data_IF_859336355534
#
_entry.id   IF_859336355534
#
_cell.length_a   1.000
_cell.length_b   1.000
_cell.length_c   1.000
_cell.angle_alpha   90.00
_cell.angle_beta   90.00
_cell.angle_gamma   90.00
#
_symmetry.space_group_name_H-M   'P 1'
#
loop_
_entity.id
_entity.type
_entity.pdbx_description
1 polymer ?
#
# COMPACT_ATOMS: atom_id res chain seq x y z
N UNK A 1 25.45 -28.36 -2.18
CA UNK A 1 23.90 -28.22 -2.52
C UNK A 1 23.53 -27.04 -1.96
N UNK A 2 23.10 -26.16 -2.25
CA UNK A 2 22.30 -24.86 -1.39
C UNK A 2 21.14 -25.36 -0.91
N UNK A 3 21.23 -24.61 0.30
CA UNK A 3 20.50 -25.09 1.10
C UNK A 3 18.94 -23.99 1.16
N UNK A 4 17.78 -23.99 0.35
CA UNK A 4 16.58 -23.11 -0.04
C UNK A 4 16.65 -22.69 1.53
N UNK A 5 16.65 -21.16 1.47
CA UNK A 5 16.89 -19.89 2.50
C UNK A 5 14.66 -20.31 2.71
N UNK A 6 14.67 -21.10 3.61
CA UNK A 6 12.67 -21.19 3.63
C UNK A 6 12.71 -19.31 4.49
N UNK A 7 12.71 -19.10 3.24
CA UNK A 7 11.90 -17.38 3.87
C UNK A 7 10.54 -17.83 4.61
N UNK A 8 10.49 -17.11 5.67
CA UNK A 8 9.33 -17.55 6.47
C UNK A 8 8.25 -16.70 5.67
N UNK A 9 7.22 -17.32 5.09
CA UNK A 9 6.22 -17.40 4.27
C UNK A 9 5.16 -16.67 5.45
N UNK A 10 4.69 -15.33 5.02
CA UNK A 10 3.85 -14.87 5.74
C UNK A 10 2.49 -15.76 6.04
N UNK A 11 2.32 -16.25 7.16
CA UNK A 11 0.81 -16.81 7.20
C UNK A 11 0.16 -17.13 6.14
N UNK A 12 0.15 -18.70 5.71
CA UNK A 12 -0.50 -19.18 4.23
C UNK A 12 -2.09 -18.68 3.93
N UNK A 13 -2.61 -18.29 5.07
CA UNK A 13 -4.05 -17.55 5.14
C UNK A 13 -3.73 -16.12 4.53
N UNK A 14 -3.11 -15.07 4.56
CA UNK A 14 -3.29 -13.74 4.74
C UNK A 14 -2.01 -13.47 3.37
N UNK A 15 -3.08 -13.54 1.90
CA UNK A 15 -2.14 -13.28 0.68
C UNK A 15 -3.18 -11.52 0.41
N UNK A 16 -1.85 -11.05 0.54
CA UNK A 16 -1.72 -9.26 0.44
C UNK A 16 -2.35 -8.51 -1.48
N UNK A 17 -2.48 -9.59 -1.73
CA UNK A 17 -3.20 -9.26 -3.19
C UNK A 17 -4.76 -9.53 -3.11
N UNK A 18 -5.24 -9.86 -2.49
CA UNK A 18 -6.73 -10.34 -2.22
C UNK A 18 -7.02 -9.28 -0.81
N UNK A 19 -6.21 -8.88 0.34
CA UNK A 19 -6.56 -7.87 0.87
C UNK A 19 -6.98 -6.54 0.88
N UNK A 20 -7.84 -6.38 1.82
CA UNK A 20 -8.82 -5.05 1.16
C UNK A 20 -8.66 -4.62 2.56
N UNK A 21 -7.67 -3.27 2.77
CA UNK A 21 -7.53 -2.44 3.64
C UNK A 21 -8.25 -0.55 3.78
N UNK A 22 -9.16 0.06 4.50
CA UNK A 22 -9.10 1.13 4.74
C UNK A 22 -8.31 1.85 4.82
N UNK A 23 -8.46 3.37 3.76
CA UNK A 23 -7.37 4.28 4.05
C UNK A 23 -6.42 4.39 5.38
N UNK A 24 -7.59 4.76 6.57
CA UNK A 24 -6.60 4.81 7.96
C UNK A 24 -5.42 3.66 7.93
N UNK A 25 -5.48 2.65 7.55
CA UNK A 25 -4.61 1.51 7.69
C UNK A 25 -3.21 1.74 6.24
N UNK A 26 -4.33 2.05 5.12
CA UNK A 26 -3.06 2.18 4.24
C UNK A 26 -2.29 3.10 4.71
N UNK A 27 -2.64 4.90 5.53
CA UNK A 27 -1.79 5.83 5.59
C UNK A 27 -0.48 5.22 6.74
N UNK A 28 -1.63 4.62 7.76
CA UNK A 28 -0.60 4.07 8.78
C UNK A 28 0.63 2.88 8.37
N UNK A 29 0.57 2.24 7.13
CA UNK A 29 1.35 0.95 7.11
C UNK A 29 2.17 1.84 5.86
N UNK A 30 1.99 3.20 5.63
CA UNK A 30 3.24 4.13 4.97
C UNK A 30 3.97 5.26 5.66
N UNK A 31 3.57 5.24 6.94
CA UNK A 31 3.74 5.95 8.22
C UNK A 31 3.23 7.27 8.03
N UNK A 32 2.11 7.47 7.35
CA UNK A 32 1.58 9.09 6.96
C UNK A 32 0.44 9.13 8.03
N UNK A 33 -0.11 10.07 7.97
CA UNK A 33 -1.34 10.45 8.43
C UNK A 33 -2.63 10.17 7.52
N UNK A 34 -3.91 10.06 7.89
CA UNK A 34 -4.56 9.78 6.91
C UNK A 34 -5.06 11.26 5.86
N UNK A 35 -5.09 12.46 6.43
CA UNK A 35 -4.90 13.46 5.55
C UNK A 35 -3.58 13.45 4.77
N UNK A 36 -2.46 13.35 5.07
CA UNK A 36 -1.20 13.00 3.86
C UNK A 36 -1.51 12.27 3.20
N UNK A 37 -1.71 11.17 3.26
CA UNK A 37 -1.73 10.07 2.35
C UNK A 37 -3.10 10.64 1.25
N UNK A 38 -4.51 11.36 1.72
CA UNK A 38 -5.22 12.16 0.51
C UNK A 38 -4.46 13.24 -0.31
N UNK A 39 -3.58 13.64 0.37
CA UNK A 39 -2.76 14.27 -0.31
C UNK A 39 -1.81 14.00 -1.20
N UNK A 40 -1.13 13.09 -0.48
CA UNK A 40 -0.17 12.08 -1.96
C UNK A 40 -0.77 11.95 -2.80
N UNK A 41 -2.46 11.16 -2.79
CA UNK A 41 -3.00 10.67 -3.79
C UNK A 41 -3.64 11.24 -4.58
N UNK A 42 -3.67 12.79 -4.64
CA UNK A 42 -3.91 13.96 -5.46
C UNK A 42 -2.75 14.40 -6.14
N UNK A 43 -1.69 14.03 -5.37
CA UNK A 43 -0.20 15.12 -6.15
C UNK A 43 0.39 14.03 -6.70
N UNK A 44 0.27 12.67 -6.62
CA UNK A 44 1.67 11.82 -7.00
C UNK A 44 0.13 10.36 -7.94
N UNK A 45 0.88 10.55 -9.45
CA UNK A 45 -0.26 9.58 -10.20
C UNK A 45 0.01 7.95 -9.43
N UNK A 46 1.28 7.82 -9.09
CA UNK A 46 1.66 6.49 -8.54
C UNK A 46 1.41 6.36 -7.50
N UNK A 47 0.54 7.06 -6.57
CA UNK A 47 -0.02 6.78 -5.65
C UNK A 47 -1.71 5.65 -5.58
N UNK A 48 -1.52 4.61 -4.83
CA UNK A 48 -2.83 4.09 -4.98
C UNK A 48 -4.18 4.74 -5.00
N UNK A 49 -5.05 4.55 -5.65
CA UNK A 49 -6.07 5.25 -5.70
C UNK A 49 -7.49 4.49 -4.81
N UNK A 50 -7.20 3.38 -4.77
CA UNK A 50 -7.98 2.50 -4.22
C UNK A 50 -9.26 2.14 -4.82
N UNK A 51 -10.57 1.43 -4.88
CA UNK A 51 -11.43 1.07 -5.38
C UNK A 51 -12.58 1.44 -4.50
N UNK A 52 -13.90 1.65 -4.65
CA UNK A 52 -15.23 2.10 -4.29
C UNK A 52 -15.88 1.03 -4.07
N UNK A 53 -16.40 0.38 -2.80
CA UNK A 53 -17.64 -0.75 -2.43
C UNK A 53 -18.89 -0.47 -3.45
N UNK A 54 -19.19 0.52 -3.50
CA UNK A 54 -20.40 1.04 -4.56
C UNK A 54 -20.49 2.38 -5.42
N UNK A 55 -21.58 2.36 -5.56
CA UNK A 55 -21.81 3.65 -6.84
C UNK A 55 -22.10 5.19 -5.61
N UNK A 56 -22.85 4.89 -4.43
CA UNK A 56 -22.65 5.85 -3.45
C UNK A 56 -21.83 7.16 -3.10
N UNK A 57 -22.40 7.72 -3.03
CA UNK A 57 -21.29 9.13 -2.68
C UNK A 57 -20.14 9.04 -1.58
N UNK A 58 -20.97 8.44 -0.22
CA UNK A 58 -20.48 7.89 0.84
C UNK A 58 -19.79 6.49 1.08
N UNK A 59 -19.56 5.55 -0.18
CA UNK A 59 -18.91 4.95 -0.53
C UNK A 59 -17.70 4.50 0.30
N UNK A 60 -17.23 3.70 1.23
CA UNK A 60 -15.80 3.71 1.50
C UNK A 60 -14.72 3.39 0.43
N UNK A 61 -13.71 4.10 0.41
CA UNK A 61 -12.78 3.47 -0.69
C UNK A 61 -11.60 2.55 0.12
N UNK A 62 -11.27 1.65 -0.85
CA UNK A 62 -10.84 0.63 -0.04
C UNK A 62 -9.25 0.27 -0.96
N UNK A 63 -8.46 -0.22 -0.21
CA UNK A 63 -6.75 -0.67 -1.14
C UNK A 63 -6.52 -1.89 -0.41
N UNK A 64 -6.13 -2.22 -1.88
CA UNK A 64 -5.45 -4.00 -1.62
C UNK A 64 -4.48 -3.44 -1.01
N UNK A 65 -3.73 -4.75 -0.30
CA UNK A 65 -2.37 -4.16 0.60
C UNK A 65 -1.17 -4.38 -0.18
N UNK A 66 -1.38 -5.31 -1.28
CA UNK A 66 0.21 -5.78 -2.00
C UNK A 66 0.35 -3.57 -2.53
N UNK A 67 -0.57 -2.96 -3.69
CA UNK A 67 -0.73 -1.84 -4.41
C UNK A 67 0.24 -0.43 -2.93
N UNK A 68 -0.38 -0.95 -1.62
CA UNK A 68 0.55 -0.32 -0.80
C UNK A 68 2.15 -0.54 -0.93
N UNK A 69 1.96 -1.48 -0.30
CA UNK A 69 3.40 -2.10 -0.09
C UNK A 69 4.33 -1.85 -1.72
N UNK A 70 3.91 -1.82 -2.59
CA UNK A 70 4.22 -1.67 -4.20
C UNK A 70 4.62 -0.34 -3.92
N UNK A 71 3.91 0.75 -3.29
CA UNK A 71 4.13 2.05 -3.65
C UNK A 71 5.07 2.74 -2.50
N UNK A 72 5.22 1.66 -0.93
CA UNK A 72 5.92 2.02 0.18
C UNK A 72 7.19 1.75 -0.87
N UNK A 73 7.71 0.80 -1.12
CA UNK A 73 9.12 0.09 -1.86
C UNK A 73 9.21 1.32 -2.90
N UNK A 74 8.14 1.80 -3.39
CA UNK A 74 8.93 2.71 -4.70
C UNK A 74 9.29 4.45 -4.13
N UNK A 75 8.06 4.57 -2.83
CA UNK A 75 8.90 5.61 -1.99
C UNK A 75 10.04 5.23 -1.34
N UNK A 76 10.49 4.60 -0.80
CA UNK A 76 11.88 4.18 -0.30
C UNK A 76 12.89 4.28 -1.45
N UNK A 77 12.41 3.54 -2.94
CA UNK A 77 13.51 3.71 -3.88
C UNK A 77 13.84 5.14 -4.35
N UNK A 78 12.55 6.32 -4.26
CA UNK A 78 12.91 7.45 -4.81
C UNK A 78 13.93 7.99 -3.35
N UNK A 79 13.26 8.20 -2.30
CA UNK A 79 14.65 8.71 -1.09
C UNK A 79 16.04 8.13 -1.35
N UNK A 80 16.17 6.66 -1.89
CA UNK A 80 17.41 6.83 -2.17
C UNK A 80 17.88 7.07 -3.15
N UNK A 81 17.52 6.99 -4.46
CA UNK A 81 18.02 7.94 -5.13
C UNK A 81 17.84 9.88 -5.34
N UNK A 82 16.94 9.90 -4.43
CA UNK A 82 17.28 11.66 -4.20
C UNK A 82 18.24 12.04 -3.34
N UNK A 83 18.69 11.22 -2.76
CA UNK A 83 20.00 11.72 -1.75
C UNK A 83 21.41 11.00 -2.21
N UNK A 84 21.47 10.69 -3.54
CA UNK A 84 22.83 10.37 -4.37
C UNK A 84 23.26 11.96 -5.09
#
# INVERSE_FOLDING_TARGET
>A
MQAAEKSRTPESWVDPRFIQIPRKEAARILGRSPTEFDRMRKADPECPQGFKTGTDRSCSVLFRLSDIYDYSAKLMTRYSNGNA
#
